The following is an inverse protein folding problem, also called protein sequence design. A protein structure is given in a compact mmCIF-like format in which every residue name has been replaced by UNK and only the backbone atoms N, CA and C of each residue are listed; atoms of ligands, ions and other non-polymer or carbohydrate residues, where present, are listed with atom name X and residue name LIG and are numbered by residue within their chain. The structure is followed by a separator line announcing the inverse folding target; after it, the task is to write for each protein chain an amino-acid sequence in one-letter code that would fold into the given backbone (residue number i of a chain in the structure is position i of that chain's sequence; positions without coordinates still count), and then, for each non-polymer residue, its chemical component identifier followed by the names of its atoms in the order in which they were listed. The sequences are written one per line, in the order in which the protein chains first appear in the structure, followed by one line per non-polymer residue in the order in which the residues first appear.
data_IF_058557585678
#
_entry.id   IF_058557585678
#
_cell.length_a   1.000
_cell.length_b   1.000
_cell.length_c   1.000
_cell.angle_alpha   90.00
_cell.angle_beta   90.00
_cell.angle_gamma   90.00
#
_symmetry.space_group_name_H-M   'P 1'
#
loop_
_entity.id
_entity.type
_entity.pdbx_description
1 polymer ?
#
# COMPACT_ATOMS: atom_id res chain seq x y z
N UNK A 1 -13.62 19.75 -23.52
CA UNK A 1 -13.45 20.10 -21.87
C UNK A 1 -14.27 21.28 -21.57
N UNK A 2 -14.77 20.86 -20.83
CA UNK A 2 -16.28 22.39 -20.54
C UNK A 2 -15.34 23.06 -19.61
N UNK A 3 -14.51 24.17 -19.78
CA UNK A 3 -13.79 25.30 -19.05
C UNK A 3 -15.01 25.18 -17.99
N UNK A 4 -14.79 25.30 -16.38
CA UNK A 4 -15.67 25.36 -15.64
C UNK A 4 -15.40 27.15 -15.69
N UNK A 5 -16.79 27.68 -15.89
CA UNK A 5 -17.19 29.37 -15.89
C UNK A 5 -17.35 29.76 -14.18
N UNK A 6 -17.18 28.83 -13.25
CA UNK A 6 -17.73 29.12 -11.88
C UNK A 6 -16.03 29.42 -11.39
N UNK A 7 -16.33 30.93 -11.02
CA UNK A 7 -15.19 31.21 -10.14
C UNK A 7 -14.81 31.05 -8.62
N UNK A 8 -15.40 30.10 -8.25
CA UNK A 8 -15.79 29.74 -6.68
C UNK A 8 -15.04 28.51 -7.23
N UNK A 9 -15.10 27.92 -8.30
CA UNK A 9 -14.74 25.97 -8.41
C UNK A 9 -13.43 26.16 -8.35
N UNK A 10 -12.82 27.75 -9.41
CA UNK A 10 -11.47 28.03 -10.34
C UNK A 10 -10.81 27.89 -8.64
N UNK A 11 -11.68 28.92 -7.38
CA UNK A 11 -10.27 29.33 -6.62
C UNK A 11 -10.06 27.76 -5.60
N UNK A 12 -11.04 26.78 -5.89
CA UNK A 12 -10.52 25.50 -5.10
C UNK A 12 -9.53 24.16 -6.23
N UNK A 13 -9.55 24.88 -7.25
CA UNK A 13 -9.21 23.94 -8.07
C UNK A 13 -7.41 23.58 -8.00
N UNK A 14 -7.18 22.48 -7.15
CA UNK A 14 -5.56 22.05 -6.92
C UNK A 14 -4.55 22.61 -8.14
N UNK A 15 -3.34 23.29 -7.03
CA UNK A 15 -2.62 23.51 -8.15
C UNK A 15 -1.87 22.52 -8.84
N UNK A 16 -0.91 22.64 -9.75
CA UNK A 16 0.28 21.59 -9.94
C UNK A 16 1.08 20.77 -8.69
N UNK A 17 1.41 21.94 -7.87
CA UNK A 17 1.80 21.07 -6.36
C UNK A 17 0.96 19.91 -5.53
N UNK A 18 0.00 20.66 -5.37
CA UNK A 18 -1.51 20.07 -4.58
C UNK A 18 -1.89 18.39 -5.96
N UNK A 19 -1.77 18.84 -7.25
CA UNK A 19 -2.13 17.22 -8.01
C UNK A 19 -0.75 16.62 -7.79
N UNK A 20 0.64 17.14 -7.64
CA UNK A 20 1.53 16.06 -7.56
C UNK A 20 1.73 15.53 -5.97
N UNK A 21 1.24 16.19 -4.65
CA UNK A 21 0.87 15.52 -3.47
C UNK A 21 0.09 14.45 -4.21
N UNK A 22 -1.60 14.38 -4.77
CA UNK A 22 -2.24 14.02 -4.62
C UNK A 22 -2.21 12.65 -5.15
N UNK A 23 -0.98 12.90 -6.26
CA UNK A 23 -0.34 11.42 -7.50
C UNK A 23 0.41 10.84 -6.58
N UNK A 24 1.26 11.33 -5.82
CA UNK A 24 2.12 10.63 -4.85
C UNK A 24 1.64 9.33 -3.76
N UNK A 25 0.16 10.52 -2.96
CA UNK A 25 -0.24 9.72 -1.59
C UNK A 25 -1.42 8.88 -2.74
N UNK A 26 -1.45 8.72 -4.03
CA UNK A 26 -2.28 7.43 -4.64
C UNK A 26 -1.40 6.18 -4.87
N UNK A 27 -0.19 6.87 -5.37
CA UNK A 27 0.86 5.65 -5.35
C UNK A 27 1.50 5.20 -4.11
N UNK A 28 1.69 5.53 -3.02
CA UNK A 28 1.37 4.81 -1.70
C UNK A 28 0.25 3.69 -0.83
N UNK A 29 -0.76 4.50 -1.77
CA UNK A 29 -1.91 3.66 -1.21
C UNK A 29 -2.54 2.59 -2.42
N UNK A 30 -2.08 2.57 -3.34
CA UNK A 30 -2.33 1.31 -4.50
C UNK A 30 -1.97 -0.13 -4.03
N UNK A 31 -1.14 -0.48 -3.61
CA UNK A 31 -0.95 -1.46 -3.18
C UNK A 31 -1.99 -2.12 -1.85
N UNK A 32 -2.44 -1.18 -0.92
CA UNK A 32 -3.33 -1.35 0.01
C UNK A 32 -4.73 -1.57 -0.45
N UNK A 33 -5.06 -0.73 -1.77
CA UNK A 33 -5.81 -0.98 -2.21
C UNK A 33 -5.92 -2.29 -3.04
N UNK A 34 -5.06 -2.94 -3.80
CA UNK A 34 -5.07 -4.27 -4.45
C UNK A 34 -4.82 -5.36 -3.54
N UNK A 35 -4.69 -5.13 -1.88
CA UNK A 35 -4.44 -6.35 -1.12
C UNK A 35 -5.69 -6.33 -0.83
N UNK A 36 -6.57 -5.47 -0.27
CA UNK A 36 -7.43 -5.28 -0.05
C UNK A 36 -8.77 -6.10 -1.23
N UNK A 37 -8.79 -5.54 -2.52
CA UNK A 37 -9.75 -6.39 -3.35
C UNK A 37 -8.95 -7.70 -3.47
N UNK A 38 -8.14 -7.95 -3.49
CA UNK A 38 -7.05 -9.43 -3.03
C UNK A 38 -7.88 -10.42 -2.13
N UNK A 39 -7.77 -9.77 -1.02
CA UNK A 39 -8.13 -10.34 0.18
C UNK A 39 -9.88 -10.79 0.26
N UNK A 40 -10.73 -9.48 -0.42
CA UNK A 40 -12.23 -9.40 -0.03
C UNK A 40 -12.44 -10.41 -1.41
N UNK A 41 -11.71 -10.66 -2.58
CA UNK A 41 -12.41 -11.75 -3.72
C UNK A 41 -11.71 -13.05 -3.42
N UNK A 42 -11.30 -13.40 -2.15
CA UNK A 42 -10.82 -15.14 -1.67
C UNK A 42 -12.00 -15.30 -1.16
N UNK A 43 -12.15 -16.64 -1.88
CA UNK A 43 -13.14 -17.29 -1.10
C UNK A 43 -12.99 -17.97 0.50
N UNK A 44 -11.27 -18.19 0.81
CA UNK A 44 -10.68 -18.34 1.75
C UNK A 44 -9.46 -17.81 1.60
N UNK A 45 -9.45 -16.83 2.21
CA UNK A 45 -8.03 -16.08 2.39
C UNK A 45 -7.34 -16.85 3.24
N UNK A 46 -6.14 -17.37 3.05
CA UNK A 46 -5.35 -18.20 3.84
C UNK A 46 -4.55 -17.06 4.90
N UNK A 47 -4.26 -17.70 6.41
CA UNK A 47 -3.28 -16.68 6.89
C UNK A 47 -1.62 -16.77 6.20
N UNK A 48 -1.53 -17.63 5.47
CA UNK A 48 -0.49 -17.80 4.61
C UNK A 48 -0.30 -17.18 3.56
N UNK A 49 -2.04 -16.56 2.66
CA UNK A 49 -1.84 -15.47 1.94
C UNK A 49 -1.09 -14.15 2.11
N UNK A 50 -1.93 -13.92 3.50
CA UNK A 50 -1.82 -12.64 4.25
C UNK A 50 -0.07 -11.97 4.48
N UNK A 51 0.64 -13.14 4.50
CA UNK A 51 2.15 -13.24 4.55
C UNK A 51 2.93 -12.15 3.24
N UNK A 52 2.31 -12.86 2.06
CA UNK A 52 3.25 -11.90 0.87
C UNK A 52 2.01 -10.94 0.45
N UNK A 53 1.18 -10.33 1.13
CA UNK A 53 0.23 -9.21 1.11
C UNK A 53 1.25 -8.27 1.95
N UNK A 54 1.32 -8.44 3.36
CA UNK A 54 2.16 -7.59 3.59
C UNK A 54 3.48 -7.49 3.70
N UNK A 55 4.33 -8.36 2.95
CA UNK A 55 5.63 -8.31 3.15
C UNK A 55 5.79 -7.42 1.29
N UNK A 56 5.07 -7.59 0.72
CA UNK A 56 4.82 -6.55 -0.55
C UNK A 56 4.60 -5.53 -0.26
N UNK A 57 3.70 -5.03 0.90
CA UNK A 57 3.22 -3.54 1.16
C UNK A 57 4.28 -2.44 1.97
N UNK A 58 4.94 -3.42 2.48
CA UNK A 58 5.80 -3.05 3.08
C UNK A 58 7.77 -3.15 2.77
N UNK A 59 7.78 -3.96 1.94
CA UNK A 59 8.75 -3.79 0.66
C UNK A 59 8.70 -2.45 -0.69
N UNK A 60 7.17 -1.96 -0.48
CA UNK A 60 7.08 -0.81 -1.49
C UNK A 60 7.16 0.39 -0.99
N UNK A 61 6.58 0.05 0.17
CA UNK A 61 6.53 1.26 0.92
C UNK A 61 8.36 2.11 1.80
N UNK A 62 9.20 0.98 1.75
CA UNK A 62 10.55 1.18 1.86
C UNK A 62 11.42 1.56 0.69
N UNK A 63 10.66 1.11 -0.24
CA UNK A 63 11.34 1.99 -1.89
C UNK A 63 11.18 3.01 -1.68
N UNK A 64 9.97 3.45 -1.34
CA UNK A 64 9.18 4.91 -1.43
C UNK A 64 10.56 6.06 -0.71
N UNK A 65 10.53 5.34 0.79
CA UNK A 65 11.11 5.64 1.47
C UNK A 65 12.54 6.17 1.18
N UNK A 66 13.26 5.53 0.12
CA UNK A 66 14.20 5.51 -0.12
C UNK A 66 14.65 5.80 -1.38
N UNK A 67 13.51 6.49 -2.28
CA UNK A 67 13.77 7.42 -3.24
C UNK A 67 13.50 8.82 -3.00
N UNK A 68 14.82 9.57 -3.50
CA UNK A 68 15.38 10.90 -2.58
C UNK A 68 14.37 11.67 -3.63
N UNK A 69 13.61 11.41 -4.51
CA UNK A 69 13.09 12.31 -5.14
C UNK A 69 11.03 11.99 -5.33
N UNK A 70 10.94 11.08 -4.31
CA UNK A 70 9.90 11.44 -3.49
C UNK A 70 9.06 12.47 -2.36
N UNK A 71 8.10 13.17 -2.69
CA UNK A 71 8.00 14.75 -1.47
C UNK A 71 6.95 13.69 -0.62
N UNK A 72 6.08 13.08 -0.62
CA UNK A 72 5.47 12.31 0.22
C UNK A 72 6.16 10.80 1.22
N UNK A 73 7.64 10.94 1.31
CA UNK A 73 8.47 10.24 2.22
C UNK A 73 7.35 9.86 3.45
N UNK A 74 7.46 11.00 4.31
CA UNK A 74 6.46 11.18 5.61
C UNK A 74 4.88 10.85 6.00
N UNK A 75 4.54 10.10 4.85
CA UNK A 75 3.34 9.88 4.75
C UNK A 75 3.50 8.00 4.40
N UNK A 76 4.55 7.70 3.49
CA UNK A 76 5.06 6.79 3.18
C UNK A 76 5.33 6.17 4.37
N UNK A 77 6.09 6.52 5.26
CA UNK A 77 7.19 6.60 6.59
C UNK A 77 5.77 6.31 7.90
N UNK A 78 4.61 6.93 8.02
CA UNK A 78 3.46 6.81 8.83
C UNK A 78 2.93 5.55 8.60
N UNK A 79 2.73 5.19 7.23
CA UNK A 79 2.29 3.97 7.11
C UNK A 79 2.75 2.96 7.16
N UNK A 80 4.14 2.66 6.67
CA UNK A 80 4.83 1.91 7.18
C UNK A 80 4.74 1.45 8.35
N UNK A 81 4.90 2.37 9.39
CA UNK A 81 5.32 2.35 10.43
C UNK A 81 3.88 1.82 11.15
N UNK A 82 2.82 1.84 10.80
CA UNK A 82 1.06 1.77 10.77
C UNK A 82 1.13 0.05 10.48
N UNK A 83 1.84 -0.49 9.36
CA UNK A 83 1.79 -1.82 9.01
C UNK A 83 2.73 -2.26 9.25
N UNK A 84 3.72 -1.80 10.26
CA UNK A 84 4.64 -2.46 10.68
C UNK A 84 4.18 -2.99 12.34
N UNK A 85 3.33 -2.12 13.26
CA UNK A 85 2.58 -2.14 14.48
C UNK A 85 1.87 -3.67 13.63
N UNK A 86 0.90 -3.82 12.81
CA UNK A 86 0.44 -4.98 12.73
C UNK A 86 0.96 -6.12 12.51
N UNK A 87 2.05 -6.22 11.56
CA UNK A 87 3.27 -7.38 10.82
C UNK A 87 3.69 -7.80 12.35
N UNK A 88 4.31 -7.15 13.18
CA UNK A 88 4.91 -7.66 14.46
C UNK A 88 3.46 -8.39 15.51
N UNK A 89 2.82 -8.16 15.35
CA UNK A 89 1.49 -8.96 15.73
C UNK A 89 1.29 -10.56 14.97
N UNK A 90 1.48 -10.35 13.65
CA UNK A 90 0.94 -11.70 12.90
C UNK A 90 1.71 -12.73 12.46
N UNK A 91 3.27 -11.95 12.31
CA UNK A 91 4.53 -12.10 11.48
C UNK A 91 5.23 -13.74 11.72
N UNK A 92 4.67 -14.79 13.17
CA UNK A 92 5.19 -15.51 13.64
C UNK A 92 3.99 -16.35 13.07
N UNK A 93 2.84 -16.01 13.36
CA UNK A 93 1.73 -17.21 12.74
C UNK A 93 1.85 -17.14 11.52
N UNK A 94 1.81 -16.35 10.58
CA UNK A 94 2.07 -16.52 9.01
C UNK A 94 2.70 -17.29 8.43
N UNK A 95 4.39 -16.94 9.30
CA UNK A 95 5.32 -17.68 8.84
C UNK A 95 5.03 -19.41 9.04
N UNK A 96 4.64 -20.00 10.22
CA UNK A 96 4.43 -20.96 10.50
C UNK A 96 3.14 -21.45 9.33
N UNK A 97 2.44 -20.58 9.09
CA UNK A 97 1.43 -21.85 8.37
C UNK A 97 1.83 -21.48 6.59
N UNK A 98 2.94 -20.52 6.38
CA UNK A 98 3.35 -20.38 4.98
C UNK A 98 4.40 -21.92 4.75
N UNK A 99 5.11 -22.09 6.20
CA UNK A 99 5.79 -23.28 5.72
C UNK A 99 4.72 -24.67 5.40
N UNK A 100 3.91 -24.70 6.09
CA UNK A 100 2.54 -25.59 6.11
C UNK A 100 1.70 -25.79 5.18
N UNK A 101 1.99 -24.46 3.83
CA UNK A 101 0.97 -24.55 3.11
C UNK A 101 1.59 -24.91 1.58
N UNK A 102 1.11 -26.14 1.35
CA UNK A 102 1.57 -27.20 0.14
C UNK A 102 1.99 -25.90 -1.04
N UNK A 103 1.24 -24.73 -0.89
CA UNK A 103 0.97 -23.54 -2.40
C UNK A 103 2.65 -23.39 -2.38
N UNK A 104 3.04 -22.93 -1.40
CA UNK A 104 4.18 -22.04 -1.20
C UNK A 104 5.61 -22.85 -0.70
N UNK A 105 5.69 -24.11 -0.76
CA UNK A 105 6.64 -25.38 -0.01
C UNK A 105 7.82 -24.57 -1.35
N UNK A 106 9.29 -24.18 -0.91
CA UNK A 106 10.53 -24.38 -1.41
C UNK A 106 10.21 -25.74 -2.42
N UNK A 107 10.56 -25.57 -3.55
CA UNK A 107 11.14 -27.02 -4.36
C UNK A 107 12.83 -27.03 -3.90
N UNK A 108 12.93 -28.06 -3.13
CA UNK A 108 14.07 -28.44 -2.25
C UNK A 108 15.04 -29.31 -3.61
#
# INVERSE_FOLDING_TARGET
MLAVRNQEVQMLMPTEADWKIIRETMIILEPLERATVYLSAAQYPTIADIRFVFLGILEHLESIIGDDDFEQKELASSVNQKIGEYWNIINQQTLVSTVLDPRYKLSL
#
